data_IF_098338302736
#
_entry.id   IF_098338302736
#
_cell.length_a   1.000
_cell.length_b   1.000
_cell.length_c   1.000
_cell.angle_alpha   90.00
_cell.angle_beta   90.00
_cell.angle_gamma   90.00
#
_symmetry.space_group_name_H-M   'P 1'
#
loop_
_entity.id
_entity.type
_entity.pdbx_description
1 polymer ?
#
# COMPACT_ATOMS: atom_id res chain seq x y z
N UNK A 1 -0.26 1.72 15.51
CA UNK A 1 -0.44 1.66 13.96
C UNK A 1 -0.31 0.61 13.62
N UNK A 2 -0.76 -0.05 12.46
CA UNK A 2 -0.57 -0.91 11.28
C UNK A 2 -0.81 -0.49 10.33
N UNK A 3 0.66 -1.62 9.52
CA UNK A 3 0.06 -1.88 8.34
C UNK A 3 -0.10 -2.88 7.55
N UNK A 4 -0.55 -2.55 6.08
CA UNK A 4 -0.69 -3.66 5.33
C UNK A 4 0.00 -3.77 4.17
N UNK A 5 0.80 -4.45 3.87
CA UNK A 5 1.50 -4.14 2.07
C UNK A 5 1.25 -5.88 1.94
N UNK A 6 0.52 -5.34 0.28
CA UNK A 6 0.01 -6.25 -0.79
C UNK A 6 1.11 -6.40 -1.80
N UNK A 7 1.27 -6.97 -2.85
CA UNK A 7 2.51 -7.18 -3.33
C UNK A 7 2.37 -8.97 -4.45
N UNK A 8 2.79 -8.94 -5.60
CA UNK A 8 2.83 -9.98 -6.24
C UNK A 8 4.58 -10.37 -6.51
N UNK A 9 4.53 -11.32 -5.85
CA UNK A 9 6.05 -12.44 -6.28
C UNK A 9 6.20 -12.87 -7.81
N UNK A 10 5.24 -12.63 -8.44
CA UNK A 10 4.88 -12.90 -10.07
C UNK A 10 4.42 -12.22 -11.00
N UNK A 11 3.92 -11.65 -10.74
CA UNK A 11 3.54 -9.86 -11.58
C UNK A 11 4.33 -9.23 -11.04
N UNK A 12 4.34 -8.22 -12.63
CA UNK A 12 5.65 -6.95 -12.52
C UNK A 12 4.61 -5.70 -12.04
N UNK A 13 4.37 -5.15 -11.24
CA UNK A 13 4.03 -3.87 -11.42
C UNK A 13 4.03 -2.72 -12.64
N UNK A 14 3.11 -2.45 -12.83
CA UNK A 14 3.09 -1.39 -13.89
C UNK A 14 3.85 -0.71 -13.90
N UNK A 15 4.21 0.08 -15.14
CA UNK A 15 5.27 0.70 -14.88
C UNK A 15 5.41 2.38 -13.90
N UNK A 16 4.14 3.09 -13.88
CA UNK A 16 3.35 3.80 -13.67
C UNK A 16 3.26 3.74 -11.91
N UNK A 17 3.56 2.58 -11.35
CA UNK A 17 3.36 2.12 -9.75
C UNK A 17 4.74 1.31 -9.59
N UNK A 18 5.76 1.27 -9.70
CA UNK A 18 7.06 0.56 -9.65
C UNK A 18 6.97 0.41 -8.45
N UNK A 19 7.33 -0.97 -7.97
CA UNK A 19 7.79 -1.14 -6.77
C UNK A 19 9.04 -2.81 -7.12
N UNK A 20 10.19 -2.57 -6.26
CA UNK A 20 11.05 -3.92 -6.06
C UNK A 20 10.85 -3.96 -4.19
N UNK A 21 9.73 -5.34 -4.48
CA UNK A 21 9.55 -6.54 -4.10
C UNK A 21 10.66 -6.69 -2.52
N UNK A 22 11.81 -6.77 -2.69
CA UNK A 22 12.97 -7.11 -1.94
C UNK A 22 13.00 -6.03 -1.29
N UNK A 23 13.41 -4.92 -1.65
CA UNK A 23 13.06 -3.51 -0.78
C UNK A 23 12.58 -3.08 -0.24
N UNK A 24 11.36 -3.30 -0.61
CA UNK A 24 9.88 -3.23 0.39
C UNK A 24 9.35 -3.97 1.28
N UNK A 25 9.92 -5.33 1.45
CA UNK A 25 9.90 -6.11 2.08
C UNK A 25 11.02 -6.08 3.51
N UNK A 26 12.03 -5.43 3.04
CA UNK A 26 13.17 -5.60 3.83
C UNK A 26 12.92 -3.80 4.49
N UNK A 27 12.28 -3.23 4.00
CA UNK A 27 11.86 -1.78 4.70
C UNK A 27 10.75 -2.21 5.37
N UNK A 28 9.63 -3.16 5.56
CA UNK A 28 8.55 -3.82 5.98
C UNK A 28 9.30 -4.05 7.17
N UNK A 29 10.01 -5.32 7.56
CA UNK A 29 11.04 -5.57 8.23
C UNK A 29 11.65 -4.46 9.30
N UNK A 30 11.98 -4.05 9.01
CA UNK A 30 12.44 -2.44 9.58
C UNK A 30 11.50 -1.92 10.44
N UNK A 31 10.34 -1.51 9.71
CA UNK A 31 9.08 -0.62 10.20
C UNK A 31 8.78 -2.02 11.57
N UNK A 32 8.58 -2.66 11.24
CA UNK A 32 7.90 -4.33 12.11
C UNK A 32 9.11 -4.04 13.58
N UNK A 33 10.52 -4.28 13.22
CA UNK A 33 11.43 -3.70 14.32
C UNK A 33 11.41 -2.43 15.49
N UNK A 34 10.62 -1.27 14.70
CA UNK A 34 10.76 -0.49 15.37
C UNK A 34 8.64 -0.42 16.33
N UNK A 35 8.44 -1.70 16.72
CA UNK A 35 7.41 -2.35 17.00
C UNK A 35 6.01 -1.86 16.34
N UNK A 36 5.83 -1.51 15.11
CA UNK A 36 4.58 -1.21 13.91
C UNK A 36 4.18 -2.65 13.47
N UNK A 37 2.63 -2.86 13.88
CA UNK A 37 2.23 -3.56 13.86
C UNK A 37 1.81 -4.23 11.92
N UNK A 38 2.64 -4.78 11.33
CA UNK A 38 2.74 -5.23 9.86
C UNK A 38 2.57 -6.76 9.45
N UNK A 39 1.43 -6.08 8.68
CA UNK A 39 0.44 -7.56 7.52
C UNK A 39 1.68 -7.42 6.41
N UNK A 40 1.96 -8.73 5.83
CA UNK A 40 2.51 -8.29 4.42
C UNK A 40 1.86 -9.96 3.58
N UNK A 41 1.44 -9.84 2.07
CA UNK A 41 0.43 -10.87 1.36
C UNK A 41 0.98 -10.86 0.13
N UNK A 42 1.54 -11.71 -0.58
CA UNK A 42 1.72 -12.06 -1.89
C UNK A 42 -0.02 -12.75 -2.70
N UNK A 43 0.11 -11.97 -3.17
CA UNK A 43 -1.22 -11.77 -3.97
C UNK A 43 -0.85 -12.36 -5.15
N UNK A 44 0.27 -13.10 -5.85
CA UNK A 44 0.26 -14.73 -6.61
C UNK A 44 -0.47 -15.51 -5.89
N UNK A 45 -0.88 -15.64 -5.17
CA UNK A 45 -1.05 -16.81 -4.22
C UNK A 45 -2.72 -16.56 -3.73
N UNK A 46 -2.89 -15.31 -3.65
CA UNK A 46 -4.26 -15.19 -3.27
C UNK A 46 -4.66 -13.43 -3.31
N UNK A 47 -5.75 -13.90 -3.78
CA UNK A 47 -6.01 -12.44 -4.27
C UNK A 47 -6.22 -11.33 -3.19
N UNK A 48 -6.46 -9.88 -3.20
CA UNK A 48 -7.00 -9.02 -2.12
C UNK A 48 -8.18 -9.41 -2.04
N UNK A 49 -8.33 -9.51 -0.40
CA UNK A 49 -10.49 -9.64 -0.58
C UNK A 49 -10.92 -8.39 -0.84
N UNK A 50 -12.18 -8.40 -1.08
CA UNK A 50 -12.99 -7.79 -1.83
C UNK A 50 -13.12 -6.41 -0.52
N UNK A 51 -12.88 -6.98 0.28
CA UNK A 51 -13.26 -6.06 1.54
C UNK A 51 -11.88 -5.03 1.72
N UNK A 52 -11.19 -5.73 1.71
CA UNK A 52 -9.76 -4.78 1.88
C UNK A 52 -9.63 -3.72 0.82
N UNK A 53 -9.92 -3.95 -0.68
CA UNK A 53 -10.11 -3.45 -1.52
C UNK A 53 -10.76 -1.81 -1.62
N UNK A 54 -11.91 -2.70 -1.25
CA UNK A 54 -12.99 -1.53 -1.12
C UNK A 54 -12.52 -0.53 0.45
N UNK A 55 -12.41 -1.07 1.25
CA UNK A 55 -11.63 -0.18 2.37
C UNK A 55 -10.77 0.68 1.96
N UNK A 56 -9.62 0.03 0.88
CA UNK A 56 -8.39 1.12 0.33
C UNK A 56 -9.33 2.18 -0.51
N UNK A 57 -10.25 2.05 -1.18
CA UNK A 57 -10.86 3.21 -1.57
C UNK A 57 -11.58 4.22 -1.11
N UNK A 58 -12.34 3.70 -0.09
CA UNK A 58 -13.10 4.56 1.05
C UNK A 58 -12.62 5.04 2.10
N UNK A 59 -11.63 4.40 2.44
CA UNK A 59 -10.82 4.60 3.76
C UNK A 59 -10.23 6.20 3.48
N UNK A 60 -9.41 6.51 3.08
CA UNK A 60 -8.38 7.58 2.67
C UNK A 60 -9.29 8.81 2.29
N UNK A 61 -9.26 10.06 3.29
CA UNK A 61 -9.87 10.94 2.48
C UNK A 61 -9.67 11.38 1.22
N UNK A 62 -10.49 12.13 1.03
CA UNK A 62 -10.16 13.07 -0.74
C UNK A 62 -8.95 13.55 -1.27
N UNK A 63 -8.13 14.50 -0.42
CA UNK A 63 -6.91 14.49 -0.65
C UNK A 63 -5.76 13.74 -0.42
N UNK A 64 -5.73 12.51 -0.32
CA UNK A 64 -4.69 11.40 0.46
C UNK A 64 -5.33 10.50 -0.52
N UNK A 65 -6.51 10.16 -1.58
CA UNK A 65 -6.94 9.30 -2.33
C UNK A 65 -5.94 8.39 -3.12
N UNK A 66 -5.60 7.13 -3.04
CA UNK A 66 -4.90 6.43 -3.47
C UNK A 66 -5.12 6.30 -5.16
N UNK A 67 -4.69 5.55 -6.18
CA UNK A 67 -4.87 5.32 -7.37
C UNK A 67 -5.87 4.73 -7.60
N UNK A 68 -6.16 3.65 -6.03
CA UNK A 68 -7.62 2.54 -6.58
C UNK A 68 -9.02 3.13 -7.14
N UNK A 69 -9.18 2.24 -8.26
CA UNK A 69 -10.46 2.90 -8.62
C UNK A 69 -10.94 3.59 -9.92
N UNK A 70 -9.50 3.78 -10.07
CA UNK A 70 -9.39 4.16 -11.30
C UNK A 70 -8.89 2.94 -12.88
N UNK A 71 -9.04 3.33 -13.79
CA UNK A 71 -8.80 2.30 -14.90
C UNK A 71 -7.49 1.83 -14.71
N UNK A 72 -6.41 0.68 -14.48
CA UNK A 72 -5.32 0.33 -14.23
C UNK A 72 -5.06 0.32 -12.63
N UNK A 73 -6.06 0.21 -11.85
CA UNK A 73 -5.59 -0.28 -10.90
C UNK A 73 -7.29 -0.44 -9.93
N UNK A 74 -7.93 -1.33 -10.92
CA UNK A 74 -9.05 -1.69 -10.32
C UNK A 74 -8.90 -2.85 -8.85
N UNK A 75 -9.93 -3.48 -8.40
CA UNK A 75 -9.83 -4.47 -7.98
C UNK A 75 -8.37 -5.61 -8.00
N UNK A 76 -8.84 -6.04 -9.69
CA UNK A 76 -8.07 -7.19 -9.87
C UNK A 76 -6.34 -7.07 -10.14
N UNK A 77 -6.45 -5.84 -10.04
CA UNK A 77 -4.62 -5.35 -9.90
C UNK A 77 -4.46 -5.12 -8.81
N UNK A 78 -4.95 -4.76 -7.51
CA UNK A 78 -4.25 -4.50 -6.59
C UNK A 78 -3.70 -5.53 -5.72
N UNK A 79 -2.53 -5.13 -5.27
CA UNK A 79 -1.57 -6.08 -4.67
C UNK A 79 -0.56 -7.00 -6.02
N UNK A 80 -1.12 -7.05 -7.37
CA UNK A 80 -0.63 -7.53 -8.62
C UNK A 80 0.10 -6.54 -9.33
N UNK A 81 -0.51 -6.10 -10.67
CA UNK A 81 0.13 -4.77 -10.97
C UNK A 81 0.29 -3.39 -10.61
N UNK A 82 -0.62 -3.17 -9.43
CA UNK A 82 -0.34 -2.24 -8.37
C UNK A 82 0.44 -2.87 -7.13
N UNK A 83 1.43 -2.53 -6.54
CA UNK A 83 1.02 -2.62 -5.20
C UNK A 83 0.48 -2.17 -4.21
N UNK A 84 0.29 -2.32 -3.14
CA UNK A 84 -0.67 -1.61 -2.01
C UNK A 84 0.01 -1.98 -0.86
N UNK A 85 -0.18 -0.24 -0.03
CA UNK A 85 0.48 -0.29 1.48
C UNK A 85 -0.48 0.74 2.26
N UNK A 86 -1.50 -0.41 2.93
CA UNK A 86 -2.50 0.54 3.47
C UNK A 86 -2.00 0.71 4.88
N UNK A 87 -1.86 1.60 5.14
CA UNK A 87 -1.67 2.37 6.78
C UNK A 87 -2.85 2.82 7.69
N UNK A 88 -3.07 1.96 8.73
CA UNK A 88 -4.29 2.40 9.50
C UNK A 88 -3.69 3.04 11.02
N UNK A 89 -4.28 4.37 11.42
CA UNK A 89 -3.91 4.62 12.88
C UNK A 89 -3.45 3.75 14.06
N UNK A 90 -4.40 2.61 14.08
CA UNK A 90 -4.50 2.21 15.45
C UNK A 90 -4.95 0.60 14.49
N UNK A 91 -4.17 -0.32 15.44
CA UNK A 91 -4.43 -1.74 14.96
C UNK A 91 -6.26 -2.23 15.25
N UNK A 92 -6.79 -3.22 14.73
CA UNK A 92 -8.05 -3.51 14.53
C UNK A 92 -8.79 -1.95 13.88
N UNK A 93 -8.45 -0.99 13.68
CA UNK A 93 -9.42 -0.34 12.76
C UNK A 93 -10.03 -0.89 11.35
N UNK A 94 -10.74 -0.74 11.14
CA UNK A 94 -11.50 -1.22 9.97
C UNK A 94 -11.08 -0.16 7.91
N UNK A 95 -10.83 1.14 8.76
CA UNK A 95 -10.54 1.42 7.25
C UNK A 95 -8.85 2.36 7.21
N UNK A 96 -8.19 2.43 6.36
CA UNK A 96 -6.95 2.56 6.14
C UNK A 96 -6.90 4.56 6.45
N UNK A 97 -5.93 5.29 7.34
CA UNK A 97 -6.03 6.77 6.90
C UNK A 97 -5.12 7.05 5.51
N UNK A 98 -4.69 5.95 5.16
CA UNK A 98 -3.61 6.22 4.24
C UNK A 98 -3.28 5.31 3.40
N UNK A 99 -3.86 5.52 2.23
CA UNK A 99 -2.80 4.35 1.11
C UNK A 99 -2.12 4.67 0.24
N UNK A 100 -1.34 3.63 -0.07
CA UNK A 100 -0.25 4.04 -1.34
C UNK A 100 -0.46 3.10 -2.76
N UNK A 101 -0.03 3.09 -3.70
CA UNK A 101 0.60 4.33 -4.32
C UNK A 101 -0.72 5.14 -4.54
N UNK A 102 -0.32 6.86 -4.14
CA UNK A 102 -1.23 7.92 -4.06
C UNK A 102 -0.10 9.01 -5.05
N UNK A 103 -1.24 9.56 -5.83
CA UNK A 103 -1.32 11.25 -6.09
C UNK A 103 -1.11 12.20 -5.28
N UNK A 104 0.49 12.56 -4.70
CA UNK A 104 -0.13 13.80 -3.95
C UNK A 104 0.15 14.99 -4.58
N UNK A 105 -1.37 15.75 -4.36
CA UNK A 105 -1.65 17.35 -5.46
C UNK A 105 -0.55 18.23 -4.97
N UNK A 106 0.09 18.18 -3.64
CA UNK A 106 1.44 19.32 -2.87
C UNK A 106 2.11 19.12 -3.60
N UNK A 107 2.56 17.75 -3.89
CA UNK A 107 4.35 17.33 -4.33
C UNK A 107 4.15 17.28 -6.13
N UNK A 108 2.91 17.22 -6.52
CA UNK A 108 2.42 17.50 -7.81
C UNK A 108 2.60 16.10 -8.59
N UNK A 109 3.46 14.81 -7.81
CA UNK A 109 3.53 13.39 -8.12
C UNK A 109 2.78 12.30 -7.74
N UNK A 110 3.33 11.06 -7.97
CA UNK A 110 2.99 9.77 -7.15
C UNK A 110 3.72 9.77 -5.85
N UNK A 111 3.54 9.53 -4.93
CA UNK A 111 4.07 8.93 -3.83
C UNK A 111 4.28 6.96 -4.36
N UNK A 112 4.69 6.12 -3.77
CA UNK A 112 4.99 4.57 -4.39
C UNK A 112 5.32 4.38 -2.78
N UNK A 113 5.21 2.93 -2.91
CA UNK A 113 5.06 2.38 -1.29
C UNK A 113 6.75 2.06 -1.22
N UNK A 114 7.82 2.09 -2.14
CA UNK A 114 9.01 2.20 -0.78
C UNK A 114 9.18 3.58 -0.96
N UNK A 115 8.98 4.60 -1.11
CA UNK A 115 8.80 6.08 -0.50
C UNK A 115 8.06 6.10 1.36
N UNK A 116 7.10 5.57 0.69
CA UNK A 116 6.17 6.06 1.97
C UNK A 116 6.22 4.78 2.97
N UNK A 117 6.91 3.70 2.62
CA UNK A 117 7.57 2.48 3.71
C UNK A 117 8.65 3.31 4.26
N UNK A 118 9.81 4.09 3.51
CA UNK A 118 10.80 5.19 4.03
C UNK A 118 10.23 6.10 5.12
N UNK A 119 9.58 7.14 4.42
CA UNK A 119 8.94 7.81 5.35
C UNK A 119 7.97 7.97 6.45
N UNK A 120 7.90 6.77 6.66
CA UNK A 120 6.86 5.66 8.21
C UNK A 120 7.91 5.38 8.96
N UNK A 121 9.19 4.68 8.66
CA UNK A 121 10.08 4.47 9.25
C UNK A 121 10.95 5.92 9.92
N UNK A 122 11.45 6.91 9.14
CA UNK A 122 11.54 8.09 9.64
C UNK A 122 10.55 8.36 10.43
N UNK A 123 9.38 8.16 10.49
CA UNK A 123 8.07 8.90 11.71
C UNK A 123 8.33 7.94 12.89
N UNK A 124 8.45 6.75 12.72
CA UNK A 124 8.34 6.08 14.24
C UNK A 124 9.61 5.60 14.83
#
# INVERSE_FOLDING_TARGET
MKVEFYYSSKDEPAMQFHCDNKKALALCEQLKAKGVSIVVQDCSQQPVAFKTYNSAVTGPSASKRAVFGAKGALEEDMGKTVPALLVFPKDGDRYPEEVFPRSDKDLGRLIGVEEALQNLINMA
#
